data_IF_162702907952
#
_entry.id   IF_162702907952
#
_cell.length_a   1.000
_cell.length_b   1.000
_cell.length_c   1.000
_cell.angle_alpha   90.00
_cell.angle_beta   90.00
_cell.angle_gamma   90.00
#
_symmetry.space_group_name_H-M   'P 1'
#
loop_
_entity.id
_entity.type
_entity.pdbx_description
1 polymer ?
#
# COMPACT_ATOMS: atom_id res chain seq x y z
N UNK A 1 11.41 -20.50 -62.13
CA UNK A 1 12.32 -20.39 -62.14
C UNK A 1 12.41 -19.04 -61.38
N UNK A 2 12.32 -19.32 -59.78
CA UNK A 2 12.14 -18.13 -58.91
C UNK A 2 13.65 -17.36 -59.16
N UNK A 3 13.33 -16.30 -59.28
CA UNK A 3 14.68 -15.39 -59.85
C UNK A 3 15.61 -14.81 -58.02
N UNK A 4 16.53 -15.20 -58.19
CA UNK A 4 17.49 -14.65 -56.96
C UNK A 4 17.05 -13.35 -56.66
N UNK A 5 17.19 -12.37 -57.38
CA UNK A 5 16.92 -10.67 -57.13
C UNK A 5 15.40 -10.51 -56.54
N UNK A 6 14.58 -11.67 -57.09
CA UNK A 6 13.19 -11.34 -56.68
C UNK A 6 13.04 -11.86 -54.82
N UNK A 7 13.74 -12.85 -54.73
CA UNK A 7 13.61 -12.82 -53.24
C UNK A 7 14.49 -11.79 -51.92
N UNK A 8 15.48 -11.61 -52.45
CA UNK A 8 16.51 -10.41 -52.00
C UNK A 8 15.50 -8.88 -52.08
N UNK A 9 14.37 -8.94 -53.12
CA UNK A 9 13.56 -7.50 -52.72
C UNK A 9 12.67 -7.82 -51.89
N UNK A 10 12.04 -9.12 -51.62
CA UNK A 10 11.19 -9.46 -50.83
C UNK A 10 11.39 -9.26 -49.36
N UNK A 11 12.66 -10.51 -49.41
CA UNK A 11 13.44 -9.63 -47.97
C UNK A 11 12.98 -8.49 -47.50
N UNK A 12 13.90 -7.55 -47.91
CA UNK A 12 13.98 -6.09 -48.09
C UNK A 12 12.70 -5.30 -47.14
N UNK A 13 11.87 -5.91 -48.38
CA UNK A 13 10.25 -5.32 -48.14
C UNK A 13 9.64 -5.58 -46.83
N UNK A 14 10.23 -7.08 -46.52
CA UNK A 14 9.77 -7.41 -45.25
C UNK A 14 10.12 -6.97 -43.93
N UNK A 15 11.26 -6.20 -43.88
CA UNK A 15 12.03 -5.60 -42.82
C UNK A 15 11.46 -4.21 -42.70
N UNK A 16 10.75 -3.53 -43.97
CA UNK A 16 10.16 -2.10 -43.35
C UNK A 16 8.96 -2.51 -42.40
N UNK A 17 8.30 -3.40 -42.59
CA UNK A 17 7.05 -3.77 -42.58
C UNK A 17 6.39 -4.63 -40.94
N UNK A 18 8.04 -4.71 -40.31
CA UNK A 18 8.41 -4.76 -39.07
C UNK A 18 7.55 -3.83 -37.88
N UNK A 19 5.97 -4.10 -37.31
CA UNK A 19 5.69 -3.70 -36.44
C UNK A 19 6.62 -2.97 -35.48
N UNK A 20 7.46 -1.71 -35.57
CA UNK A 20 7.91 -1.00 -34.64
C UNK A 20 8.14 -1.63 -33.24
N UNK A 21 9.62 -2.37 -32.68
CA UNK A 21 9.35 -2.55 -31.50
C UNK A 21 8.84 -1.05 -30.46
N UNK A 22 7.88 -1.84 -29.99
CA UNK A 22 7.18 -0.46 -29.10
C UNK A 22 8.08 -0.93 -27.84
N UNK A 23 8.93 0.06 -27.61
CA UNK A 23 9.29 -0.04 -26.34
C UNK A 23 8.53 -0.38 -25.51
N UNK A 24 8.04 -1.53 -25.10
CA UNK A 24 6.71 -1.32 -23.81
C UNK A 24 7.31 -0.46 -22.55
N UNK A 25 5.99 0.72 -22.21
CA UNK A 25 6.52 1.26 -21.17
C UNK A 25 6.97 0.31 -19.93
N UNK A 26 8.18 0.55 -19.03
CA UNK A 26 8.64 0.06 -17.86
C UNK A 26 7.13 -0.04 -17.07
N UNK A 27 7.10 -1.31 -16.56
CA UNK A 27 5.83 -1.33 -15.59
C UNK A 27 6.11 -0.58 -14.46
N UNK A 28 4.76 0.15 -14.60
CA UNK A 28 4.80 0.73 -13.36
C UNK A 28 5.10 0.76 -11.46
N UNK A 29 5.63 1.39 -11.03
CA UNK A 29 5.63 1.32 -9.48
C UNK A 29 4.44 1.20 -8.71
N UNK A 30 4.12 -0.11 -8.34
CA UNK A 30 2.97 0.15 -7.08
C UNK A 30 3.19 0.33 -5.77
N UNK A 31 2.36 1.10 -4.90
CA UNK A 31 2.29 1.26 -3.44
C UNK A 31 1.34 0.08 -3.08
N UNK A 32 1.55 -0.67 -2.31
CA UNK A 32 0.01 -1.56 -1.92
C UNK A 32 -0.36 -0.86 -0.46
N UNK A 33 -1.35 -0.36 -0.17
CA UNK A 33 -1.90 0.14 1.49
C UNK A 33 -2.83 -1.10 1.23
N UNK A 34 -2.43 -0.82 3.36
CA UNK A 34 -3.45 -2.36 3.27
C UNK A 34 -4.38 -1.94 4.05
N UNK A 35 -4.68 -0.90 3.76
CA UNK A 35 -6.32 -0.25 4.21
C UNK A 35 -7.38 -0.05 3.24
N UNK A 36 -8.84 0.73 3.75
CA UNK A 36 -9.36 1.16 2.72
C UNK A 36 -8.67 2.09 1.67
N UNK A 37 -9.64 2.76 1.11
CA UNK A 37 -9.47 3.66 0.89
C UNK A 37 -9.83 5.49 1.51
N UNK A 38 -9.35 6.65 1.11
CA UNK A 38 -9.80 7.28 1.96
C UNK A 38 -9.30 7.53 3.75
N UNK A 39 -9.10 6.35 4.27
CA UNK A 39 -7.92 6.75 5.56
C UNK A 39 -6.75 7.75 4.83
N UNK A 40 -6.32 8.01 6.38
CA UNK A 40 -5.07 9.02 6.22
C UNK A 40 -3.51 8.13 5.86
N UNK A 41 -3.54 6.42 5.87
CA UNK A 41 -2.35 5.97 5.14
C UNK A 41 -2.78 6.05 4.03
N UNK A 42 -4.00 6.37 3.22
CA UNK A 42 -4.41 5.98 1.29
C UNK A 42 -3.95 7.71 1.06
N UNK A 43 -4.52 8.44 1.57
CA UNK A 43 -4.26 10.26 1.34
C UNK A 43 -2.88 10.27 1.37
N UNK A 44 -1.74 9.94 2.25
CA UNK A 44 -0.42 9.98 2.17
C UNK A 44 0.20 9.40 1.30
N UNK A 45 -0.09 7.85 0.53
CA UNK A 45 0.43 6.98 -0.02
C UNK A 45 0.03 8.03 -1.72
N UNK A 46 -1.26 8.58 -1.72
CA UNK A 46 -1.21 9.24 -2.91
C UNK A 46 -0.16 10.35 -3.18
N UNK A 47 -0.89 11.20 -2.04
CA UNK A 47 0.28 12.46 -1.31
C UNK A 47 2.18 12.30 -2.05
N UNK A 48 2.47 10.81 -1.71
CA UNK A 48 3.93 10.40 -2.02
C UNK A 48 3.96 9.89 -3.36
N UNK A 49 3.16 9.13 -3.98
CA UNK A 49 3.12 9.12 -5.60
C UNK A 49 3.15 10.01 -6.37
N UNK A 50 2.09 11.33 -6.46
CA UNK A 50 2.29 12.31 -6.96
C UNK A 50 3.53 13.09 -7.10
N UNK A 51 4.66 13.18 -6.09
CA UNK A 51 5.67 13.76 -5.59
C UNK A 51 6.50 13.33 -6.74
N UNK A 52 6.52 12.03 -6.11
CA UNK A 52 7.74 11.03 -6.58
C UNK A 52 7.69 10.89 -8.28
N UNK A 53 6.66 11.70 -9.23
CA UNK A 53 6.34 10.80 -10.19
C UNK A 53 7.40 11.47 -11.10
N UNK A 54 7.90 12.16 -10.95
CA UNK A 54 9.06 13.02 -11.90
C UNK A 54 10.30 12.07 -12.16
N UNK A 55 10.85 10.82 -11.27
CA UNK A 55 11.73 10.31 -11.05
C UNK A 55 10.98 8.85 -11.19
N UNK A 56 10.28 8.39 -10.85
CA UNK A 56 9.87 7.04 -10.91
C UNK A 56 8.44 6.91 -12.12
N UNK A 57 8.25 8.35 -12.71
CA UNK A 57 6.97 7.72 -13.60
C UNK A 57 5.61 7.46 -12.61
N UNK A 58 4.86 7.02 -13.75
CA UNK A 58 3.59 6.54 -12.98
C UNK A 58 3.70 5.59 -11.84
N UNK A 59 2.93 5.87 -10.44
CA UNK A 59 2.92 5.14 -9.18
C UNK A 59 1.84 4.70 -9.47
N UNK A 60 1.15 3.65 -9.07
CA UNK A 60 -0.55 3.09 -8.68
C UNK A 60 -0.29 2.83 -7.50
N UNK A 61 -1.44 3.61 -6.74
CA UNK A 61 -2.02 3.36 -5.46
C UNK A 61 -3.00 2.28 -5.36
N UNK A 62 -2.34 0.64 -4.87
CA UNK A 62 -3.87 0.11 -4.73
C UNK A 62 -4.22 -0.28 -3.23
N UNK A 63 -4.78 -0.02 -3.14
CA UNK A 63 -5.64 -0.30 -1.56
C UNK A 63 -6.10 -1.90 -1.40
N UNK A 64 -5.64 -2.79 -0.65
CA UNK A 64 -5.72 -4.02 -0.15
C UNK A 64 -6.25 -4.44 1.17
N UNK A 65 -7.40 -4.14 1.31
CA UNK A 65 -7.91 -4.15 2.82
C UNK A 65 -8.14 -5.53 3.49
N UNK A 66 -8.18 -5.67 4.62
CA UNK A 66 -8.64 -6.50 5.74
C UNK A 66 -7.76 -7.50 6.62
N UNK A 67 -8.49 -7.99 7.39
CA UNK A 67 -7.59 -8.71 8.20
C UNK A 67 -6.43 -8.32 9.56
N UNK A 68 -7.01 -6.76 9.59
CA UNK A 68 -5.89 -5.81 10.11
C UNK A 68 -5.08 -5.51 9.52
N UNK A 69 -5.15 -5.37 8.00
CA UNK A 69 -4.35 -5.39 7.21
C UNK A 69 -3.45 -6.20 6.25
N UNK A 70 -3.38 -7.72 7.31
CA UNK A 70 -2.83 -8.70 6.84
C UNK A 70 -2.89 -9.30 5.63
N UNK A 71 -3.36 -9.04 4.56
CA UNK A 71 -4.02 -9.55 3.26
C UNK A 71 -3.28 -8.67 2.11
N UNK A 72 -3.14 -7.26 2.42
CA UNK A 72 -2.39 -6.60 1.71
C UNK A 72 -0.64 -6.43 1.73
N UNK A 73 0.03 -6.54 3.21
CA UNK A 73 1.11 -7.00 3.71
C UNK A 73 1.56 -8.53 3.06
N UNK A 74 0.95 -9.60 3.39
CA UNK A 74 0.98 -10.45 2.27
C UNK A 74 1.04 -10.90 1.17
N UNK A 75 0.38 -10.01 0.50
CA UNK A 75 0.51 -9.91 -0.87
C UNK A 75 1.91 -8.89 -1.64
N UNK A 76 2.55 -8.07 -0.57
CA UNK A 76 3.95 -7.62 -0.97
C UNK A 76 4.99 -8.50 -0.49
N UNK A 77 4.61 -9.07 0.77
CA UNK A 77 5.81 -9.96 1.36
C UNK A 77 5.93 -11.42 -0.18
N UNK A 78 4.82 -11.78 -0.81
CA UNK A 78 4.99 -12.70 -2.04
C UNK A 78 4.92 -11.88 -3.41
N UNK A 79 5.43 -10.53 -3.65
CA UNK A 79 5.79 -10.35 -4.33
C UNK A 79 7.00 -10.28 -4.69
N UNK A 80 7.32 -10.17 -6.53
CA UNK A 80 8.58 -10.36 -7.23
C UNK A 80 9.42 -9.26 -6.05
N UNK A 81 10.68 -9.70 -5.87
CA UNK A 81 11.49 -8.82 -5.20
C UNK A 81 12.42 -7.49 -6.24
N UNK A 82 11.83 -7.04 -7.10
CA UNK A 82 12.42 -6.45 -8.29
C UNK A 82 11.99 -4.90 -8.27
N UNK A 83 11.71 -4.18 -7.05
CA UNK A 83 11.87 -3.10 -6.60
C UNK A 83 10.48 -2.11 -7.02
N UNK A 84 9.40 -3.14 -8.03
CA UNK A 84 8.22 -2.21 -8.44
C UNK A 84 7.02 -2.67 -7.76
N UNK A 85 7.30 -3.50 -6.32
CA UNK A 85 5.71 -3.31 -5.68
C UNK A 85 6.64 -3.16 -4.58
N UNK A 86 6.11 -1.56 -3.87
CA UNK A 86 5.85 -1.11 -2.58
C UNK A 86 5.01 -1.24 -1.57
N UNK A 87 5.12 -2.07 -0.29
CA UNK A 87 4.36 -2.04 0.56
C UNK A 87 4.42 -1.11 1.60
N UNK A 88 3.57 -0.35 2.20
CA UNK A 88 3.08 0.51 3.68
C UNK A 88 3.13 -0.32 4.81
N UNK A 89 4.39 -0.78 5.08
CA UNK A 89 4.35 -0.91 6.52
C UNK A 89 3.68 0.15 7.93
N UNK A 90 3.29 -0.79 8.78
CA UNK A 90 2.69 0.29 9.61
C UNK A 90 2.75 -0.32 11.22
N UNK A 91 2.32 0.53 11.96
CA UNK A 91 2.34 -0.17 13.29
C UNK A 91 1.01 -1.52 13.59
N UNK A 92 0.06 -1.39 13.16
CA UNK A 92 -0.77 -2.38 13.39
C UNK A 92 0.36 -3.72 12.66
N UNK A 93 0.27 -4.32 11.77
CA UNK A 93 0.93 -5.01 10.69
C UNK A 93 2.87 -5.52 10.96
N UNK A 94 3.57 -4.38 11.10
CA UNK A 94 4.24 -5.30 11.88
C UNK A 94 4.87 -4.72 13.24
N UNK A 95 4.16 -4.29 13.90
CA UNK A 95 4.24 -3.76 15.27
C UNK A 95 3.44 -5.16 16.32
N UNK A 96 2.00 -4.91 15.99
CA UNK A 96 0.77 -5.68 16.98
C UNK A 96 0.45 -6.99 16.15
N UNK A 97 -0.01 -7.25 14.99
CA UNK A 97 -0.44 -8.08 14.43
C UNK A 97 0.18 -9.28 14.57
N UNK A 98 1.95 -9.38 15.21
CA UNK A 98 2.51 -10.37 15.16
C UNK A 98 2.37 -11.16 16.86
N UNK A 99 1.40 -10.76 17.99
CA UNK A 99 1.17 -10.67 18.85
C UNK A 99 -0.50 -10.93 19.02
N UNK A 100 -1.33 -10.18 18.46
CA UNK A 100 -2.83 -10.74 18.09
C UNK A 100 -3.16 -11.84 17.43
N UNK A 101 -2.25 -12.13 15.95
CA UNK A 101 -2.69 -13.36 15.67
C UNK A 101 -2.57 -14.68 15.77
N UNK A 102 -2.84 -15.32 16.05
CA UNK A 102 -1.99 -16.80 15.87
C UNK A 102 -1.53 -17.26 15.03
N UNK A 103 -1.71 -16.86 13.68
CA UNK A 103 -0.89 -17.23 12.48
C UNK A 103 -0.89 -16.00 11.75
N UNK A 104 -0.08 -15.78 11.24
CA UNK A 104 0.32 -14.49 10.01
C UNK A 104 1.11 -15.25 9.00
N UNK A 105 0.63 -14.76 8.04
CA UNK A 105 1.23 -14.93 6.53
C UNK A 105 2.21 -14.76 5.85
N UNK A 106 2.85 -13.83 6.71
CA UNK A 106 4.63 -13.08 6.92
C UNK A 106 5.16 -13.27 8.15
N UNK A 107 6.30 -13.17 7.60
CA UNK A 107 7.36 -12.53 8.55
C UNK A 107 7.66 -11.06 8.72
N UNK A 108 7.53 -10.35 10.13
CA UNK A 108 7.74 -9.09 9.58
C UNK A 108 9.40 -8.34 9.87
N UNK A 109 10.25 -9.37 9.88
CA UNK A 109 11.30 -9.44 10.54
C UNK A 109 12.10 -9.24 9.00
N UNK A 110 11.55 -10.57 8.11
CA UNK A 110 12.85 -11.23 7.14
C UNK A 110 11.86 -10.88 5.74
N UNK A 111 10.20 -10.68 6.09
CA UNK A 111 9.96 -10.83 4.70
C UNK A 111 10.32 -9.30 3.85
N UNK A 112 10.33 -8.54 4.45
CA UNK A 112 10.42 -6.99 4.06
C UNK A 112 12.00 -6.25 4.41
N UNK A 113 12.17 -5.48 2.99
CA UNK A 113 13.63 -4.46 2.83
C UNK A 113 12.78 -2.83 3.40
N UNK A 114 13.32 -2.80 4.41
CA UNK A 114 13.10 -1.31 5.09
C UNK A 114 13.49 -0.09 4.44
N UNK A 115 12.54 0.77 3.43
CA UNK A 115 12.65 2.09 2.39
C UNK A 115 13.56 2.92 3.37
N UNK A 116 12.18 3.73 4.34
CA UNK A 116 12.25 4.85 4.87
C UNK A 116 10.88 5.15 5.87
N UNK A 117 11.09 5.92 6.56
CA UNK A 117 9.65 6.15 7.36
C UNK A 117 9.13 7.57 6.55
N UNK A 118 7.97 7.46 5.81
CA UNK A 118 7.11 8.22 5.98
C UNK A 118 6.81 9.34 6.28
N UNK A 119 6.29 8.94 7.80
CA UNK A 119 5.60 9.82 8.30
C UNK A 119 5.33 9.20 9.89
N UNK A 120 5.54 10.11 10.83
CA UNK A 120 5.15 9.58 12.20
C UNK A 120 3.49 10.30 12.77
N UNK A 121 2.81 9.68 13.15
CA UNK A 121 1.23 9.86 13.60
C UNK A 121 1.24 10.16 15.19
N UNK A 122 0.41 10.77 15.71
CA UNK A 122 0.01 10.62 16.95
C UNK A 122 -1.22 10.18 16.89
N UNK A 123 -1.14 8.97 17.82
CA UNK A 123 -2.59 8.77 18.21
C UNK A 123 -3.56 9.89 19.40
N UNK A 124 -5.01 9.66 18.85
CA UNK A 124 -5.57 10.71 19.77
C UNK A 124 -6.52 9.72 20.10
N UNK A 125 -7.26 9.96 21.48
CA UNK A 125 -8.52 9.69 22.38
C UNK A 125 -9.62 10.79 21.72
N UNK A 126 -10.54 10.05 20.98
CA UNK A 126 -11.64 11.13 21.00
C UNK A 126 -12.90 10.36 21.27
N UNK A 127 -13.52 11.69 21.45
CA UNK A 127 -15.26 11.01 22.21
C UNK A 127 -16.15 11.40 20.97
N UNK A 128 -17.46 11.34 21.13
CA UNK A 128 -18.65 11.82 20.16
C UNK A 128 -19.23 12.67 21.12
N UNK A 129 -18.66 14.44 21.10
CA UNK A 129 -19.20 15.24 21.72
C UNK A 129 -20.48 15.33 22.53
N UNK A 130 -21.68 14.67 21.77
CA UNK A 130 -22.89 14.44 22.50
C UNK A 130 -22.94 13.29 23.74
N UNK A 131 -22.07 12.62 23.23
CA UNK A 131 -21.91 11.29 24.13
C UNK A 131 -20.96 11.84 25.45
N UNK A 132 -20.12 13.01 25.22
CA UNK A 132 -19.31 13.44 26.20
C UNK A 132 -20.17 14.51 27.30
N UNK A 133 -20.90 15.46 26.19
CA UNK A 133 -21.50 15.78 27.13
C UNK A 133 -22.93 15.19 28.11
N UNK A 134 -23.54 13.86 27.63
CA UNK A 134 -24.38 13.02 28.29
C UNK A 134 -23.96 12.27 29.06
N UNK A 135 -22.60 11.73 29.27
CA UNK A 135 -21.99 10.95 30.21
C UNK A 135 -20.92 11.96 31.01
N UNK A 136 -21.21 13.35 30.64
CA UNK A 136 -19.96 14.82 31.25
C UNK A 136 -18.63 13.84 31.94
N UNK A 137 -18.34 13.95 30.42
CA UNK A 137 -16.78 13.32 30.17
C UNK A 137 -16.30 14.61 29.30
N UNK A 138 -15.34 15.43 30.21
CA UNK A 138 -14.98 16.38 29.69
C UNK A 138 -13.33 16.33 29.90
N UNK A 139 -12.76 15.03 30.82
CA UNK A 139 -11.25 14.60 30.63
C UNK A 139 -11.15 13.72 30.26
N UNK A 140 -9.54 12.99 30.21
CA UNK A 140 -9.48 11.46 30.28
C UNK A 140 -9.64 11.09 31.97
N UNK A 141 -9.98 12.14 33.57
CA UNK A 141 -9.73 11.34 33.93
C UNK A 141 -11.55 11.59 34.95
N UNK A 142 -12.37 12.16 33.81
CA UNK A 142 -13.85 11.94 33.78
C UNK A 142 -13.98 10.78 33.08
N UNK A 143 -13.40 10.18 32.08
CA UNK A 143 -13.63 9.10 31.12
C UNK A 143 -13.41 7.78 32.24
N UNK A 144 -12.13 8.15 32.67
CA UNK A 144 -11.37 7.29 33.19
C UNK A 144 -12.81 6.80 34.75
N UNK A 145 -12.91 7.50 35.51
CA UNK A 145 -14.18 7.65 36.74
C UNK A 145 -15.49 6.92 36.42
N UNK A 146 -16.03 7.35 35.18
CA UNK A 146 -17.18 6.57 34.28
C UNK A 146 -16.94 5.57 34.13
N UNK A 147 -15.76 4.57 33.37
CA UNK A 147 -15.77 3.71 32.79
C UNK A 147 -15.47 2.39 34.38
N UNK A 148 -14.78 3.64 35.03
CA UNK A 148 -14.44 2.42 36.31
C UNK A 148 -16.22 2.27 37.36
N UNK A 149 -16.96 3.25 37.58
CA UNK A 149 -18.18 3.01 37.46
C UNK A 149 -19.35 2.21 36.96
N UNK A 150 -19.24 2.33 35.71
CA UNK A 150 -20.06 1.25 35.08
C UNK A 150 -19.42 0.97 34.04
N UNK A 151 -18.66 -0.05 34.40
CA UNK A 151 -18.14 -1.53 33.32
C UNK A 151 -18.94 -1.78 32.17
N UNK A 152 -18.27 -1.73 31.02
CA UNK A 152 -19.25 -2.34 29.81
C UNK A 152 -20.05 -1.59 29.10
N UNK A 153 -20.02 -0.25 30.21
CA UNK A 153 -20.97 0.66 29.30
C UNK A 153 -20.50 1.93 28.46
N UNK A 154 -18.95 2.24 28.09
CA UNK A 154 -18.65 2.78 27.49
C UNK A 154 -19.03 2.45 26.11
#
# INVERSE_FOLDING_TARGET
MTNRRQVITALAAASLAAPGIGWAQAAPTRIVVPFAAGGPIDVTARILAEAVKGSLGTVIVENRPGAGGNIGVSAVAKAPADGLTLGIATTASHGINPWLFSKLPYDPAKDFAAITQMLRVPNVLVMNAETAARLKVNTVADLIAYGKANPGKL
#
